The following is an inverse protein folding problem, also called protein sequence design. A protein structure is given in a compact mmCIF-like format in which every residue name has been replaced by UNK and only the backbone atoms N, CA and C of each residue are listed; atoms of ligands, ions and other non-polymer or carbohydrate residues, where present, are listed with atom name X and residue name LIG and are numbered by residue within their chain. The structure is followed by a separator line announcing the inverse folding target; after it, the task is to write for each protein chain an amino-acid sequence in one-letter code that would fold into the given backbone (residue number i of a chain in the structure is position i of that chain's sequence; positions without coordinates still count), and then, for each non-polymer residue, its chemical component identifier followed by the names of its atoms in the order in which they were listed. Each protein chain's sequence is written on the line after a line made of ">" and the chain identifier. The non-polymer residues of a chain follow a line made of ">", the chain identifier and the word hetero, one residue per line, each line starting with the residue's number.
data_IF_426366137493
#
_entry.id   IF_426366137493
#
_cell.length_a   1.000
_cell.length_b   1.000
_cell.length_c   1.000
_cell.angle_alpha   90.00
_cell.angle_beta   90.00
_cell.angle_gamma   90.00
#
_symmetry.space_group_name_H-M   'P 1'
#
loop_
_entity.id
_entity.type
_entity.pdbx_description
1 polymer ?
#
# COMPACT_ATOMS: atom_id res chain seq x y z
N UNK A 1 -18.47 8.58 0.72
CA UNK A 1 -16.69 8.90 0.50
C UNK A 1 -16.33 8.11 -0.49
N UNK A 2 -15.49 8.30 -1.70
CA UNK A 2 -14.89 7.61 -2.51
C UNK A 2 -13.62 6.66 -1.61
N UNK A 3 -13.86 5.46 -1.95
CA UNK A 3 -12.66 4.85 -1.88
C UNK A 3 -11.77 4.18 -3.32
N UNK A 4 -10.37 4.11 -3.07
CA UNK A 4 -9.65 3.16 -4.24
C UNK A 4 -9.37 1.61 -3.58
N UNK A 5 -8.71 1.08 -4.47
CA UNK A 5 -8.27 0.04 -4.33
C UNK A 5 -6.56 0.40 -4.83
N UNK A 6 -5.59 0.14 -3.91
CA UNK A 6 -4.04 0.13 -4.31
C UNK A 6 -4.03 -1.11 -4.69
N UNK A 7 -3.20 -1.52 -5.93
CA UNK A 7 -2.83 -3.34 -6.38
C UNK A 7 -1.29 -2.95 -7.11
N UNK A 8 -1.01 -4.00 -6.81
CA UNK A 8 0.39 -4.39 -8.45
C UNK A 8 -0.37 -4.00 -9.17
N UNK A 9 0.36 -3.89 -10.79
CA UNK A 9 -0.06 -3.49 -11.85
C UNK A 9 -0.74 -5.04 -12.91
N UNK A 10 0.08 -5.98 -11.99
CA UNK A 10 -0.44 -7.81 -12.86
C UNK A 10 -1.49 -7.97 -12.17
N UNK A 11 -2.23 -7.50 -11.01
CA UNK A 11 -2.88 -7.86 -10.54
C UNK A 11 -3.97 -6.81 -11.06
N UNK A 12 -3.86 -5.70 -11.12
CA UNK A 12 -5.04 -4.67 -11.93
C UNK A 12 -4.94 -5.00 -13.66
N UNK A 13 -4.08 -5.76 -14.18
CA UNK A 13 -4.13 -6.34 -15.58
C UNK A 13 -5.51 -7.62 -15.62
N UNK A 14 -5.41 -8.27 -14.61
CA UNK A 14 -5.83 -9.17 -14.57
C UNK A 14 -7.87 -9.19 -13.94
N UNK A 15 -7.76 -8.26 -12.84
CA UNK A 15 -9.36 -7.64 -12.53
C UNK A 15 -9.92 -6.64 -13.44
N UNK A 16 -9.16 -5.91 -14.11
CA UNK A 16 -9.66 -5.07 -15.10
C UNK A 16 -9.71 -5.90 -16.62
N UNK A 17 -10.98 -5.28 -16.77
CA UNK A 17 -11.60 -5.68 -18.25
C UNK A 17 -10.43 -4.89 -19.00
N UNK A 18 -9.90 -6.00 -20.56
CA UNK A 18 -8.83 -5.62 -21.16
C UNK A 18 -9.23 -4.36 -21.88
N UNK A 19 -8.44 -3.28 -22.03
CA UNK A 19 -9.09 -2.14 -22.95
C UNK A 19 -9.55 -0.83 -22.13
N UNK A 20 -9.60 -1.03 -20.11
CA UNK A 20 -10.01 -0.23 -19.33
C UNK A 20 -8.53 0.72 -19.11
N UNK A 21 -8.59 1.89 -19.05
CA UNK A 21 -7.43 2.36 -18.86
C UNK A 21 -7.02 2.44 -17.22
N UNK A 22 -6.17 2.29 -16.70
CA UNK A 22 -5.67 2.14 -15.74
C UNK A 22 -5.43 3.55 -14.66
N UNK A 23 -5.28 3.50 -13.44
CA UNK A 23 -4.81 5.07 -13.09
C UNK A 23 -3.87 4.92 -12.34
N UNK A 24 -2.23 4.95 -12.41
CA UNK A 24 -1.14 4.78 -12.61
C UNK A 24 -0.20 5.38 -11.19
N UNK A 25 0.07 5.04 -10.29
CA UNK A 25 0.49 5.55 -8.79
C UNK A 25 1.87 5.90 -9.15
N UNK A 26 2.62 6.85 -8.94
CA UNK A 26 3.90 7.14 -8.68
C UNK A 26 4.91 5.85 -8.72
N UNK A 27 4.75 4.65 -7.85
CA UNK A 27 5.63 4.47 -7.24
C UNK A 27 5.20 2.70 -8.33
N UNK A 28 4.60 2.70 -9.82
CA UNK A 28 4.28 2.36 -10.56
C UNK A 28 3.02 1.05 -10.22
N UNK A 29 2.27 1.25 -9.43
CA UNK A 29 1.43 0.36 -8.85
C UNK A 29 0.04 1.14 -9.78
N UNK A 30 -1.38 0.30 -9.51
CA UNK A 30 -2.55 0.98 -9.95
C UNK A 30 -3.70 1.19 -9.00
N UNK A 31 -4.15 1.76 -9.39
CA UNK A 31 -5.41 2.32 -8.21
C UNK A 31 -7.10 1.55 -8.88
N UNK A 32 -7.68 1.16 -8.74
CA UNK A 32 -8.98 0.78 -9.34
C UNK A 32 -9.56 1.37 -8.32
N UNK A 33 -11.37 1.37 -8.68
CA UNK A 33 -12.57 1.88 -8.68
C UNK A 33 -12.99 0.76 -7.79
N UNK A 34 -14.53 1.18 -6.70
CA UNK A 34 -15.00 -0.03 -6.14
C UNK A 34 -15.80 -0.48 -6.57
N UNK A 35 -16.02 -0.72 -8.28
CA UNK A 35 -16.81 -1.20 -9.24
C UNK A 35 -15.85 -2.89 -9.85
N UNK A 36 -14.51 -2.51 -10.24
CA UNK A 36 -14.14 -3.40 -10.45
C UNK A 36 -13.35 -4.79 -9.35
N UNK A 37 -14.20 -4.47 -8.08
CA UNK A 37 -13.52 -5.23 -7.10
C UNK A 37 -14.77 -6.00 -7.21
N UNK A 38 -15.93 -5.88 -7.79
CA UNK A 38 -17.45 -6.69 -7.51
C UNK A 38 -17.02 -8.14 -7.96
N UNK A 39 -16.09 -8.40 -8.60
CA UNK A 39 -15.83 -9.91 -8.90
C UNK A 39 -14.85 -10.85 -7.87
N UNK A 40 -14.22 -9.85 -7.14
CA UNK A 40 -13.31 -10.44 -6.30
C UNK A 40 -13.49 -10.97 -5.03
N UNK A 41 -13.37 -11.95 -4.29
CA UNK A 41 -13.73 -12.51 -3.24
C UNK A 41 -13.54 -11.64 -2.18
N UNK A 42 -14.53 -11.49 -1.24
CA UNK A 42 -14.47 -10.84 0.01
C UNK A 42 -16.06 -9.85 0.55
N UNK A 43 -16.21 -10.28 1.76
CA UNK A 43 -17.53 -9.41 2.22
C UNK A 43 -18.08 -8.35 1.84
N UNK A 44 -16.51 -7.73 2.11
CA UNK A 44 -16.80 -6.04 2.06
C UNK A 44 -15.44 -5.18 0.66
N UNK A 45 -15.54 -4.72 0.51
CA UNK A 45 -14.40 -3.48 0.08
C UNK A 45 -12.93 -3.99 0.77
N UNK A 46 -13.08 -4.30 1.59
CA UNK A 46 -11.37 -4.24 2.47
C UNK A 46 -10.81 -5.17 2.36
N UNK A 47 -12.07 -6.28 2.83
CA UNK A 47 -11.78 -7.91 2.69
C UNK A 47 -11.15 -8.40 0.85
N UNK A 48 -11.80 -7.50 0.18
CA UNK A 48 -11.79 -7.67 -1.14
C UNK A 48 -10.33 -7.37 -1.66
N UNK A 49 -10.09 -5.79 -1.40
CA UNK A 49 -8.77 -5.23 -1.28
C UNK A 49 -6.98 -6.32 -0.73
N UNK A 50 -7.41 -6.70 0.28
CA UNK A 50 -7.03 -7.69 1.23
C UNK A 50 -6.74 -9.01 0.10
N UNK A 51 -7.82 -9.69 -0.33
CA UNK A 51 -7.79 -10.63 -1.04
C UNK A 51 -7.18 -10.56 -2.40
N UNK A 52 -7.13 -9.84 -3.05
CA UNK A 52 -6.10 -9.01 -3.98
C UNK A 52 -4.77 -8.39 -3.53
N UNK A 53 -4.12 -8.67 -2.41
CA UNK A 53 -3.14 -8.44 -2.33
C UNK A 53 -2.65 -6.88 -2.29
N UNK A 54 -3.68 -6.29 -2.21
CA UNK A 54 -3.86 -4.63 -2.05
C UNK A 54 -4.55 -3.97 -1.25
N UNK A 55 -4.14 -2.40 -1.16
CA UNK A 55 -4.74 -1.41 -0.01
C UNK A 55 -6.08 -0.77 0.20
N UNK A 56 -6.71 -0.54 0.75
CA UNK A 56 -7.89 0.25 0.48
C UNK A 56 -7.49 1.58 0.89
N UNK A 57 -7.67 2.73 -0.15
CA UNK A 57 -6.96 3.82 -0.03
C UNK A 57 -8.59 5.18 -0.07
N UNK A 58 -8.23 6.65 0.67
CA UNK A 58 -9.32 7.22 0.22
C UNK A 58 -9.08 8.03 -0.54
N UNK A 59 -9.88 8.59 -1.14
CA UNK A 59 -9.82 10.10 -1.83
C UNK A 59 -8.77 10.72 -2.37
N UNK A 60 -8.37 11.05 -0.79
CA UNK A 60 -7.42 12.76 -1.02
C UNK A 60 -5.87 11.72 -0.56
N UNK A 61 -5.61 10.45 -0.23
CA UNK A 61 -4.96 9.72 -0.35
C UNK A 61 -4.41 9.30 -2.23
N UNK A 62 -5.46 8.46 -2.38
CA UNK A 62 -5.22 8.40 -3.99
C UNK A 62 -4.58 9.52 -4.65
N UNK A 63 -4.88 10.50 -4.35
CA UNK A 63 -4.30 11.22 -5.02
C UNK A 63 -3.02 11.66 -5.10
N UNK A 64 -2.80 11.62 -3.57
CA UNK A 64 -0.96 11.77 -3.05
C UNK A 64 -0.46 10.84 -3.84
N UNK A 65 -1.18 9.58 -3.93
CA UNK A 65 -0.22 8.42 -4.10
C UNK A 65 0.20 8.57 -5.68
N UNK A 66 -0.89 9.24 -6.63
CA UNK A 66 -0.54 9.77 -8.29
C UNK A 66 0.57 10.64 -8.31
N UNK A 67 -0.06 11.70 -7.83
CA UNK A 67 1.71 13.02 -7.34
C UNK A 67 2.51 12.33 -6.93
N UNK A 68 2.67 11.55 -6.19
CA UNK A 68 3.77 11.31 -5.48
C UNK A 68 4.08 12.01 -4.20
N UNK A 69 3.39 12.43 -3.57
CA UNK A 69 3.52 13.56 -2.28
C UNK A 69 3.60 12.73 -1.44
N UNK A 70 2.82 11.06 -1.08
CA UNK A 70 2.93 10.07 -0.46
C UNK A 70 4.38 9.92 0.60
N UNK A 71 4.81 10.29 1.66
CA UNK A 71 5.94 9.98 1.79
C UNK A 71 5.98 8.26 2.12
N UNK A 72 4.85 7.61 2.92
CA UNK A 72 4.85 6.44 2.64
C UNK A 72 3.68 5.70 1.96
N UNK A 73 3.73 5.23 0.89
CA UNK A 73 2.88 4.88 -0.02
C UNK A 73 2.37 3.56 0.36
N UNK A 74 0.86 3.12 0.26
CA UNK A 74 0.19 1.58 0.68
C UNK A 74 1.16 1.02 -0.19
N UNK A 75 0.83 -0.05 0.80
CA UNK A 75 1.42 -1.35 0.69
C UNK A 75 0.74 -2.09 -0.35
N UNK A 76 1.18 -2.90 -1.27
CA UNK A 76 0.60 -3.41 -2.01
C UNK A 76 1.39 -4.77 -2.64
N UNK A 77 1.52 -6.11 -2.87
CA UNK A 77 1.86 -7.43 -3.55
C UNK A 77 0.47 -7.91 -4.24
N UNK A 78 1.60 -8.94 -5.33
CA UNK A 78 0.54 -9.61 -6.22
C UNK A 78 1.07 -10.76 -5.29
N UNK A 79 -0.62 -11.35 -5.20
CA UNK A 79 -0.83 -12.90 -4.40
C UNK A 79 -1.00 -13.63 -5.55
N UNK A 80 -0.42 -15.17 -5.67
CA UNK A 80 0.15 -16.04 -6.16
C UNK A 80 -1.40 -16.49 -7.60
N UNK A 81 -2.41 -16.31 -6.63
CA UNK A 81 -2.93 -16.05 -7.56
C UNK A 81 -3.49 -15.21 -8.92
N UNK A 82 -2.88 -14.00 -8.94
CA UNK A 82 -2.36 -13.57 -9.61
C UNK A 82 -1.25 -13.73 -10.42
N UNK A 83 0.06 -14.47 -10.68
CA UNK A 83 0.79 -14.83 -11.06
C UNK A 83 2.12 -14.31 -10.69
N UNK A 84 1.98 -13.68 -9.51
CA UNK A 84 2.95 -13.15 -8.62
C UNK A 84 3.41 -14.35 -7.57
N UNK A 85 4.61 -14.30 -6.85
CA UNK A 85 5.48 -14.87 -5.65
C UNK A 85 4.45 -15.02 -4.44
N UNK A 86 3.41 -14.39 -4.58
CA UNK A 86 3.06 -14.12 -3.01
C UNK A 86 3.60 -13.59 -1.99
N UNK A 87 2.59 -13.32 -1.13
CA UNK A 87 2.38 -13.43 0.38
C UNK A 87 2.09 -14.64 0.45
N UNK A 88 3.21 -15.49 1.05
CA UNK A 88 2.89 -17.02 1.77
C UNK A 88 2.31 -17.26 2.91
N UNK A 89 1.61 -16.47 3.70
CA UNK A 89 1.22 -15.75 4.92
C UNK A 89 -0.26 -16.15 5.17
N UNK A 90 -0.28 -17.78 4.84
CA UNK A 90 -2.02 -18.26 5.50
C UNK A 90 -2.85 -18.40 4.80
N UNK A 91 -3.54 -18.81 4.08
CA UNK A 91 -4.87 -18.52 3.16
C UNK A 91 -6.00 -19.40 4.76
N UNK A 92 -5.38 -20.04 5.92
CA UNK A 92 -5.68 -21.11 6.87
C UNK A 92 -6.40 -19.82 7.88
N UNK A 93 -5.82 -18.85 8.50
CA UNK A 93 -5.83 -17.84 9.24
C UNK A 93 -6.92 -16.51 9.13
N UNK A 94 -7.97 -16.48 9.16
CA UNK A 94 -8.90 -15.22 8.74
C UNK A 94 -8.04 -14.02 9.26
N UNK A 95 -8.19 -13.00 8.44
CA UNK A 95 -8.19 -11.51 8.82
C UNK A 95 -6.91 -11.13 9.87
N UNK A 96 -5.70 -11.57 8.99
CA UNK A 96 -4.48 -11.17 9.91
C UNK A 96 -4.51 -9.56 9.80
N UNK A 97 -4.90 -8.77 10.57
CA UNK A 97 -4.79 -7.54 10.97
C UNK A 97 -2.87 -7.85 11.71
N UNK A 98 -1.84 -7.38 10.72
CA UNK A 98 -0.42 -7.42 11.09
C UNK A 98 -0.22 -5.73 10.13
N UNK A 99 -0.95 -4.62 11.27
CA UNK A 99 -0.30 -3.16 11.55
C UNK A 99 1.47 -3.27 11.69
N UNK A 100 2.25 -3.35 11.18
CA UNK A 100 3.29 -3.32 11.44
C UNK A 100 3.36 -2.17 12.73
N UNK A 101 3.80 -2.38 13.81
CA UNK A 101 4.05 -2.01 14.89
C UNK A 101 4.80 -0.92 15.20
N UNK A 102 4.27 0.56 15.40
CA UNK A 102 4.74 1.77 15.99
C UNK A 102 5.79 1.59 16.64
N UNK A 103 7.00 1.32 16.52
CA UNK A 103 8.25 1.41 17.47
C UNK A 103 9.65 0.77 16.83
N UNK A 104 10.22 2.17 16.34
CA UNK A 104 11.75 2.02 16.95
C UNK A 104 11.61 3.77 16.78
N UNK A 105 11.45 3.82 18.68
CA UNK A 105 11.94 5.05 18.96
C UNK A 105 13.46 4.93 18.83
N UNK A 106 14.59 6.10 18.21
CA UNK A 106 16.26 6.47 18.67
C UNK A 106 16.70 7.13 17.16
N UNK A 107 17.27 8.02 17.65
CA UNK A 107 17.56 8.96 18.66
C UNK A 107 18.17 10.48 17.94
N UNK A 108 18.03 10.97 19.17
CA UNK A 108 18.05 13.00 19.02
C UNK A 108 20.05 12.50 19.22
N UNK A 109 20.43 13.24 17.97
CA UNK A 109 21.88 13.27 17.96
C UNK A 109 22.31 14.69 18.19
N UNK A 110 22.26 14.81 19.66
CA UNK A 110 22.95 15.63 20.14
C UNK A 110 24.26 15.51 20.18
N UNK A 111 24.95 15.93 18.99
CA UNK A 111 26.28 16.57 19.00
C UNK A 111 26.76 17.45 19.67
N UNK A 112 26.83 17.49 21.27
CA UNK A 112 28.25 18.36 21.78
C UNK A 112 29.27 18.42 22.11
N UNK A 113 29.41 19.22 20.29
CA UNK A 113 31.38 19.49 20.23
C UNK A 113 31.81 20.65 21.43
N UNK A 114 32.28 20.43 22.12
CA UNK A 114 32.88 20.85 23.54
C UNK A 114 34.38 21.57 22.41
N UNK A 115 34.72 22.80 22.51
CA UNK A 115 35.38 23.25 21.75
C UNK A 115 36.12 24.61 22.66
N UNK A 116 36.57 24.25 23.92
CA UNK A 116 38.02 24.85 24.41
C UNK A 116 37.74 26.87 25.06
N UNK A 117 37.59 27.06 26.33
CA UNK A 117 37.92 28.30 26.57
C UNK A 117 39.40 28.31 26.56
N UNK A 118 39.73 29.02 25.82
CA UNK A 118 41.29 30.07 26.04
C UNK A 118 41.04 31.05 26.89
N UNK A 119 41.86 30.75 28.12
CA UNK A 119 41.69 32.17 28.88
C UNK A 119 43.63 32.13 28.64
N UNK A 120 43.73 33.55 28.25
CA UNK A 120 45.14 34.45 28.65
C UNK A 120 44.99 36.06 27.92
#
# INVERSE_FOLDING_TARGET
>A
MRYYVKVTKEVAEVITKAGVPLTMTHDGNCLLYQSEMNDVPGVNLSARAAYAGGALIEEYSALAEIDGSVATPAYCYTPVEYGGDGDTRNKDNGFGADMPDVSSESEVSTDKKESEVTNE
#
